data_IF_686339737230
#
_entry.id   IF_686339737230
#
_cell.length_a   1.000
_cell.length_b   1.000
_cell.length_c   1.000
_cell.angle_alpha   90.00
_cell.angle_beta   90.00
_cell.angle_gamma   90.00
#
_symmetry.space_group_name_H-M   'P 1'
#
loop_
_entity.id
_entity.type
_entity.pdbx_description
1 polymer ?
#
# COMPACT_ATOMS: atom_id res chain seq x y z
N UNK A 1 3.78 -5.81 -19.87
CA UNK A 1 4.81 -4.91 -18.89
C UNK A 1 4.92 -5.11 -17.38
N UNK A 2 5.93 -5.85 -16.94
CA UNK A 2 6.22 -6.16 -15.98
C UNK A 2 6.42 -5.00 -14.37
N UNK A 3 6.27 -5.96 -13.50
CA UNK A 3 6.74 -4.66 -12.29
C UNK A 3 8.01 -4.65 -12.44
N UNK A 4 8.71 -3.73 -12.11
CA UNK A 4 10.04 -3.63 -12.26
C UNK A 4 10.95 -3.43 -10.82
N UNK A 5 10.56 -3.98 -9.95
CA UNK A 5 11.26 -3.61 -8.74
C UNK A 5 10.46 -4.22 -7.46
N UNK A 6 9.40 -5.25 -7.43
CA UNK A 6 8.31 -5.71 -6.29
C UNK A 6 9.26 -5.73 -4.93
N UNK A 7 9.46 -4.92 -4.02
CA UNK A 7 9.60 -5.11 -2.75
C UNK A 7 8.85 -5.26 -1.18
N UNK A 8 7.82 -4.93 -1.43
CA UNK A 8 6.84 -4.74 -0.46
C UNK A 8 5.17 -5.79 -1.01
N UNK A 9 4.51 -6.24 -0.26
CA UNK A 9 3.39 -6.83 -0.57
C UNK A 9 2.42 -7.04 0.20
N UNK A 10 1.01 -6.63 0.73
CA UNK A 10 0.10 -6.71 1.37
C UNK A 10 -1.50 -7.79 0.57
N UNK A 11 -1.94 -8.26 1.67
CA UNK A 11 -3.35 -9.20 0.68
C UNK A 11 -4.83 -9.03 1.18
N UNK A 12 -5.25 -7.75 0.68
CA UNK A 12 -6.55 -8.12 0.75
C UNK A 12 -7.48 -9.27 0.30
N UNK A 13 -7.64 -10.04 1.67
CA UNK A 13 -8.08 -11.06 1.47
C UNK A 13 -10.00 -10.91 1.30
N UNK A 14 -10.46 -10.01 1.77
CA UNK A 14 -11.88 -9.46 1.70
C UNK A 14 -12.34 -8.62 0.41
N UNK A 15 -11.41 -8.31 -0.22
CA UNK A 15 -11.34 -8.00 -1.55
C UNK A 15 -10.67 -8.48 -3.03
N UNK A 16 -10.37 -9.95 -2.43
CA UNK A 16 -9.61 -10.42 -3.59
C UNK A 16 -8.60 -9.73 -4.12
N UNK A 17 -7.91 -8.85 -3.51
CA UNK A 17 -6.81 -8.16 -4.22
C UNK A 17 -5.22 -8.34 -3.29
N UNK A 18 -4.58 -8.08 -4.16
CA UNK A 18 -3.10 -7.83 -4.22
C UNK A 18 -2.44 -6.86 -4.15
N UNK A 19 -2.39 -5.97 -3.25
CA UNK A 19 -0.88 -4.56 -3.00
C UNK A 19 0.62 -4.79 -3.25
N UNK A 20 0.79 -4.23 -4.18
CA UNK A 20 2.32 -4.36 -4.34
C UNK A 20 3.22 -3.15 -4.52
N UNK A 21 4.35 -2.54 -3.81
CA UNK A 21 4.96 -1.79 -3.86
C UNK A 21 6.18 -2.14 -4.48
N UNK A 22 6.45 -1.60 -6.00
CA UNK A 22 6.86 -1.68 -7.11
C UNK A 22 8.10 -0.47 -7.46
N UNK A 23 9.37 -0.47 -6.32
CA UNK A 23 10.18 0.67 -5.64
C UNK A 23 10.56 1.29 -7.23
N UNK A 24 11.57 0.54 -7.52
CA UNK A 24 12.04 0.60 -9.17
C UNK A 24 11.19 1.48 -10.10
N UNK A 25 9.58 1.53 -10.22
CA UNK A 25 8.84 1.82 -10.63
C UNK A 25 8.39 2.84 -10.46
N UNK A 26 8.25 3.47 -9.06
CA UNK A 26 8.03 4.23 -7.93
C UNK A 26 6.64 4.14 -7.92
N UNK A 27 6.00 3.02 -8.06
CA UNK A 27 3.86 2.64 -7.77
C UNK A 27 3.93 1.94 -7.16
N UNK A 28 2.70 2.10 -6.47
CA UNK A 28 2.20 0.87 -6.01
C UNK A 28 0.78 0.23 -6.91
N UNK A 29 1.06 -1.02 -7.21
CA UNK A 29 0.21 -1.73 -7.75
C UNK A 29 -0.92 -2.39 -7.45
N UNK A 30 -2.09 -2.46 -7.78
CA UNK A 30 -3.04 -3.61 -7.21
C UNK A 30 -3.74 -4.57 -8.25
N UNK A 31 -3.30 -5.67 -7.53
CA UNK A 31 -3.76 -6.63 -8.57
C UNK A 31 -4.81 -7.63 -8.34
N UNK A 32 -5.63 -7.99 -9.00
CA UNK A 32 -6.75 -9.04 -8.37
C UNK A 32 -6.02 -10.57 -8.18
N UNK A 33 -5.94 -11.13 -7.54
CA UNK A 33 -5.61 -12.69 -6.86
C UNK A 33 -5.48 -13.64 -8.46
N UNK A 34 -4.38 -13.38 -8.96
CA UNK A 34 -4.14 -14.80 -10.07
C UNK A 34 -4.37 -13.80 -11.22
N UNK A 35 -4.84 -12.43 -11.41
CA UNK A 35 -5.35 -11.97 -12.26
C UNK A 35 -4.31 -10.81 -13.26
N UNK A 36 -5.63 -9.69 -13.96
CA UNK A 36 -5.25 -8.44 -14.31
C UNK A 36 -4.80 -7.43 -13.21
N UNK A 37 -4.11 -6.82 -13.42
CA UNK A 37 -3.77 -5.45 -12.77
C UNK A 37 -5.07 -4.60 -12.54
N UNK A 38 -5.53 -4.15 -11.30
CA UNK A 38 -6.65 -3.59 -11.40
C UNK A 38 -6.47 -2.00 -11.58
N UNK A 39 -5.46 -1.46 -10.73
CA UNK A 39 -5.14 -0.13 -10.61
C UNK A 39 -3.66 0.00 -10.31
N UNK A 40 -2.84 1.26 -10.93
CA UNK A 40 -1.56 1.81 -10.38
C UNK A 40 -1.59 3.07 -9.74
N UNK A 41 -0.79 3.51 -8.74
CA UNK A 41 -0.44 4.82 -7.81
C UNK A 41 1.17 4.80 -7.83
N UNK A 42 1.23 6.04 -9.03
CA UNK A 42 2.46 6.78 -8.97
C UNK A 42 2.67 7.88 -8.39
N UNK A 43 3.84 8.18 -8.42
CA UNK A 43 4.54 9.62 -7.46
C UNK A 43 4.69 9.12 -6.14
N UNK A 44 5.13 8.16 -5.88
CA UNK A 44 5.68 7.44 -4.50
C UNK A 44 7.34 6.67 -4.80
N UNK A 45 7.97 7.50 -5.00
CA UNK A 45 9.55 7.58 -5.24
C UNK A 45 10.20 6.73 -4.59
N UNK A 46 10.76 5.38 -4.05
CA UNK A 46 11.26 4.41 -3.56
C UNK A 46 10.71 4.03 -2.71
N UNK A 47 9.07 3.84 -3.07
CA UNK A 47 8.31 2.97 -1.92
C UNK A 47 8.60 1.66 -1.84
N UNK A 48 8.16 1.53 -0.21
CA UNK A 48 9.12 -0.10 0.75
C UNK A 48 8.21 -0.63 0.71
N UNK A 49 7.83 -0.83 1.85
CA UNK A 49 6.63 -1.60 2.66
C UNK A 49 5.01 -1.10 2.56
N UNK A 50 4.96 -2.14 2.42
CA UNK A 50 2.90 -1.41 2.52
C UNK A 50 1.57 -2.14 3.05
N UNK A 51 1.28 -2.06 3.81
CA UNK A 51 0.04 -2.34 4.82
C UNK A 51 -1.42 -2.08 4.32
N UNK A 52 -2.25 -3.34 4.64
CA UNK A 52 -3.89 -2.68 4.03
C UNK A 52 -4.40 -2.97 5.21
N UNK A 53 -5.60 -2.20 5.67
CA UNK A 53 -6.74 -2.46 6.08
C UNK A 53 -7.47 -3.01 5.94
N UNK A 54 -7.73 -4.68 6.28
CA UNK A 54 -8.94 -4.94 5.24
C UNK A 54 -10.80 -4.54 5.59
N UNK A 55 -10.71 -3.85 6.68
CA UNK A 55 -11.85 -3.17 7.11
C UNK A 55 -12.42 -2.34 6.03
N UNK A 56 -11.81 -1.45 5.80
CA UNK A 56 -11.52 0.20 4.64
C UNK A 56 -11.48 -0.38 3.27
N UNK A 57 -10.15 -1.41 3.01
CA UNK A 57 -9.53 -1.45 1.85
C UNK A 57 -8.63 -0.72 1.78
N UNK A 58 -8.48 0.76 2.69
CA UNK A 58 -7.10 1.37 2.18
C UNK A 58 -5.88 0.77 2.67
N UNK A 59 -4.91 1.14 1.85
CA UNK A 59 -3.50 0.76 2.10
C UNK A 59 -2.96 2.06 2.66
N UNK A 60 -1.83 1.69 3.49
CA UNK A 60 -0.76 2.87 4.02
C UNK A 60 0.61 1.97 3.11
N UNK A 61 1.69 2.75 2.82
CA UNK A 61 2.88 2.83 2.16
C UNK A 61 4.11 3.80 2.71
N UNK A 62 4.86 3.12 2.27
CA UNK A 62 6.12 4.17 3.00
C UNK A 62 6.61 4.07 1.55
N UNK A 63 6.92 5.44 1.37
CA UNK A 63 7.89 6.19 0.38
C UNK A 63 8.65 7.08 0.63
N UNK A 64 10.13 6.48 1.27
CA UNK A 64 11.30 7.28 1.20
C UNK A 64 11.90 8.42 0.67
N UNK A 65 12.20 8.53 -1.16
CA UNK A 65 12.22 8.98 -1.44
C UNK A 65 11.62 10.38 -1.90
N UNK A 66 10.13 10.16 -1.06
CA UNK A 66 9.42 11.40 -1.29
C UNK A 66 9.19 11.90 0.37
N UNK A 67 10.05 11.57 1.32
CA UNK A 67 9.90 11.99 2.83
C UNK A 67 8.77 11.23 3.55
N UNK A 68 8.05 10.43 2.73
CA UNK A 68 6.66 10.61 3.30
C UNK A 68 5.53 8.90 3.33
N UNK A 69 4.91 8.86 4.71
CA UNK A 69 4.08 7.77 4.33
C UNK A 69 2.51 8.22 3.50
N UNK A 70 1.99 7.23 2.96
CA UNK A 70 1.06 7.60 1.49
C UNK A 70 -0.25 6.65 1.89
N UNK A 71 -1.35 7.13 2.46
CA UNK A 71 -2.36 6.14 2.26
C UNK A 71 -3.62 6.62 0.89
N UNK A 72 -3.41 5.35 0.77
CA UNK A 72 -4.50 5.25 -0.69
C UNK A 72 -5.71 4.22 -0.28
N UNK A 73 -6.59 4.98 -1.34
CA UNK A 73 -8.54 4.35 -0.69
C UNK A 73 -8.32 3.17 -1.53
N UNK A 74 -9.44 2.02 -1.06
CA UNK A 74 -9.68 0.93 -2.00
C UNK A 74 -9.99 0.82 -3.42
N UNK A 75 -9.82 2.43 -4.03
CA UNK A 75 -10.39 1.91 -5.26
C UNK A 75 -8.68 2.95 -5.88
N UNK A 76 -8.07 3.44 -5.37
CA UNK A 76 -6.34 3.84 -6.17
C UNK A 76 -6.30 4.96 -5.66
N UNK A 77 -7.22 5.74 -4.92
CA UNK A 77 -7.29 7.44 -4.64
C UNK A 77 -6.04 7.36 -3.42
N UNK A 78 -5.34 9.08 -3.62
CA UNK A 78 -4.57 9.14 -2.61
C UNK A 78 -5.51 10.18 -1.93
N UNK A 79 -5.77 9.57 -0.54
CA UNK A 79 -6.27 9.84 0.75
C UNK A 79 -5.17 10.75 1.32
N UNK A 80 -4.16 10.76 1.88
CA UNK A 80 -3.09 11.27 2.82
C UNK A 80 -1.97 11.39 2.40
N UNK A 81 -0.68 12.24 2.68
CA UNK A 81 0.42 12.41 2.74
C UNK A 81 0.86 12.71 3.49
N UNK A 82 1.40 11.89 4.51
CA UNK A 82 2.43 12.25 5.57
C UNK A 82 3.52 12.60 5.60
N UNK A 83 4.20 13.80 5.45
CA UNK A 83 5.42 14.17 5.43
C UNK A 83 6.56 14.48 6.86
N UNK A 84 7.73 14.47 6.66
CA UNK A 84 8.54 14.61 7.80
C UNK A 84 9.08 13.59 8.29
N UNK A 85 9.25 12.64 7.48
CA UNK A 85 9.75 11.44 7.25
C UNK A 85 11.51 11.03 6.88
N UNK A 86 12.48 10.65 7.80
CA UNK A 86 13.45 10.95 7.20
C UNK A 86 14.12 9.67 5.97
N UNK A 87 13.69 8.59 6.41
CA UNK A 87 13.83 6.85 5.92
C UNK A 87 12.81 6.04 6.27
N UNK A 88 11.30 6.57 6.39
CA UNK A 88 10.46 5.00 6.24
C UNK A 88 10.45 4.36 5.67
N UNK A 89 10.79 2.79 6.09
CA UNK A 89 10.95 1.66 5.77
C UNK A 89 10.05 0.72 5.77
N UNK A 90 9.64 0.25 7.09
CA UNK A 90 8.76 -0.29 7.58
C UNK A 90 7.00 0.31 7.76
N UNK A 91 6.44 -0.39 7.75
CA UNK A 91 4.95 -0.14 8.66
C UNK A 91 4.39 -1.21 8.61
N UNK A 92 3.16 -1.44 9.44
CA UNK A 92 2.35 -2.08 10.08
C UNK A 92 1.11 -1.67 10.33
N UNK A 93 -0.10 -2.16 9.92
CA UNK A 93 -1.23 -1.57 10.84
C UNK A 93 -1.62 -2.57 12.61
N UNK A 94 -2.30 -2.03 13.51
CA UNK A 94 -2.95 -2.46 14.57
C UNK A 94 -4.08 -2.79 13.99
N UNK A 95 -4.48 -3.80 13.89
CA UNK A 95 -5.94 -3.87 13.33
C UNK A 95 -7.05 -3.53 14.49
N UNK A 96 -6.57 -3.44 15.76
CA UNK A 96 -7.39 -3.73 16.98
C UNK A 96 -7.77 -4.64 17.60
N UNK A 97 -8.17 -4.75 19.05
CA UNK A 97 -9.01 -5.48 19.24
C UNK A 97 -10.48 -5.58 18.57
N UNK A 98 -10.57 -6.51 18.29
CA UNK A 98 -12.40 -7.08 17.74
C UNK A 98 -12.74 -7.54 18.91
N UNK A 99 -12.91 -6.67 20.67
CA UNK A 99 -14.26 -6.84 21.41
C UNK A 99 -15.44 -6.52 20.91
N UNK A 100 -16.24 -7.41 20.59
CA UNK A 100 -18.02 -7.44 20.84
C UNK A 100 -17.77 -6.89 22.04
N UNK A 101 -18.74 -5.97 22.67
CA UNK A 101 -19.17 -5.71 24.12
C UNK A 101 -19.84 -6.45 24.31
N UNK A 102 -19.44 -7.24 26.08
CA UNK A 102 -20.02 -8.26 26.51
C UNK A 102 -21.95 -8.42 26.45
#
# INVERSE_FOLDING_TARGET
MALSGPIGVAVDARRDRIWVADARAGQVVAIRRGRSIEFRVGALVETREIAVDLASGEAWVTAPGIHALVRISASGAVLERLAGFSDPYGIALDPGTSRSPP
#
